data_IF_939304603911
#
_entry.id   IF_939304603911
#
_cell.length_a   1.000
_cell.length_b   1.000
_cell.length_c   1.000
_cell.angle_alpha   90.00
_cell.angle_beta   90.00
_cell.angle_gamma   90.00
#
_symmetry.space_group_name_H-M   'P 1'
#
loop_
_entity.id
_entity.type
_entity.pdbx_description
1 polymer ?
#
# COMPACT_ATOMS: atom_id res chain seq x y z
N UNK A 1 -10.30 -7.16 19.72
CA UNK A 1 -9.94 -6.75 18.14
C UNK A 1 -8.81 -6.12 18.18
N UNK A 2 -8.38 -6.92 17.38
CA UNK A 2 -6.27 -6.70 17.22
C UNK A 2 -7.07 -5.48 15.41
N UNK A 3 -6.08 -4.67 15.95
CA UNK A 3 -6.69 -3.38 14.72
C UNK A 3 -5.03 -3.61 14.07
N UNK A 4 -3.84 -3.92 14.51
CA UNK A 4 -2.58 -3.97 14.20
C UNK A 4 -1.97 -5.24 14.64
N UNK A 5 -0.99 -5.69 14.09
CA UNK A 5 0.02 -6.94 14.58
C UNK A 5 1.59 -6.40 13.71
N UNK A 6 2.23 -6.61 14.71
CA UNK A 6 3.46 -6.59 14.46
C UNK A 6 4.59 -7.96 14.82
N UNK A 7 5.25 -8.23 14.26
CA UNK A 7 6.48 -9.57 14.30
C UNK A 7 7.01 -9.73 13.51
N UNK A 8 8.28 -10.76 13.34
CA UNK A 8 8.86 -11.25 12.60
C UNK A 8 8.53 -12.05 11.78
N UNK A 9 8.23 -12.43 10.52
CA UNK A 9 7.78 -12.69 9.03
C UNK A 9 9.06 -14.22 8.79
N UNK A 10 7.97 -15.09 9.62
CA UNK A 10 8.14 -16.77 9.83
C UNK A 10 8.39 -17.06 8.40
N UNK A 11 6.90 -17.20 8.11
CA UNK A 11 6.50 -18.09 6.54
C UNK A 11 5.81 -17.22 5.73
N UNK A 12 5.28 -17.48 4.32
CA UNK A 12 5.04 -16.98 3.64
C UNK A 12 4.07 -18.00 2.74
N UNK A 13 2.99 -18.53 3.07
CA UNK A 13 2.17 -19.31 2.06
C UNK A 13 1.26 -18.44 1.29
N UNK A 14 0.36 -19.37 -0.07
CA UNK A 14 -0.54 -18.55 -0.97
C UNK A 14 -1.49 -17.77 -0.35
N UNK A 15 -2.27 -18.00 0.41
CA UNK A 15 -3.16 -17.27 1.04
C UNK A 15 -3.27 -16.09 2.36
N UNK A 16 -2.20 -16.65 3.30
CA UNK A 16 -1.65 -16.58 4.69
C UNK A 16 0.07 -16.38 4.89
N UNK A 17 0.25 -16.12 5.98
CA UNK A 17 1.76 -15.49 6.44
C UNK A 17 1.52 -16.03 8.41
N UNK A 18 2.92 -16.58 8.50
CA UNK A 18 2.65 -16.61 9.50
C UNK A 18 3.94 -15.55 10.68
N UNK A 19 3.27 -14.77 11.66
CA UNK A 19 3.86 -13.70 12.07
C UNK A 19 4.83 -14.47 13.75
N UNK A 20 5.55 -14.80 13.91
CA UNK A 20 6.34 -14.41 15.27
C UNK A 20 5.82 -13.46 16.47
N UNK A 21 5.32 -13.31 17.32
CA UNK A 21 4.87 -11.81 18.01
C UNK A 21 5.05 -12.74 19.78
N UNK A 22 6.12 -12.12 20.05
CA UNK A 22 6.80 -12.77 21.35
C UNK A 22 6.91 -14.48 21.03
N UNK A 23 6.11 -14.89 22.87
CA UNK A 23 5.99 -16.23 22.38
C UNK A 23 5.00 -16.87 21.52
N UNK A 24 3.69 -16.11 20.71
CA UNK A 24 2.84 -17.13 20.19
C UNK A 24 3.34 -16.55 18.54
N UNK A 25 2.95 -17.42 17.44
CA UNK A 25 2.56 -17.56 16.03
C UNK A 25 1.21 -17.41 15.56
N UNK A 26 0.82 -16.01 14.94
CA UNK A 26 -0.14 -16.15 14.45
C UNK A 26 -0.38 -16.18 12.64
N UNK A 27 -1.29 -17.13 12.47
CA UNK A 27 -1.62 -17.57 10.99
C UNK A 27 -2.49 -15.92 10.99
N UNK A 28 -2.11 -15.38 9.86
CA UNK A 28 -2.70 -14.13 8.89
C UNK A 28 -3.51 -13.81 7.66
N UNK A 29 -4.43 -14.11 7.20
CA UNK A 29 -4.69 -13.99 5.81
C UNK A 29 -4.31 -13.18 5.49
N UNK A 30 -3.81 -13.19 4.02
CA UNK A 30 -3.19 -11.70 3.15
C UNK A 30 -4.28 -11.37 1.47
N UNK A 31 -4.10 -10.84 1.47
CA UNK A 31 -4.03 -10.07 -0.21
C UNK A 31 -2.87 -10.93 -1.34
N UNK A 32 -3.33 -11.21 -2.62
CA UNK A 32 -2.13 -12.34 -2.96
C UNK A 32 -1.03 -10.82 -3.64
N UNK A 33 -1.88 -9.56 -3.67
CA UNK A 33 -0.82 -8.24 -4.09
C UNK A 33 0.50 -7.64 -2.87
N UNK A 34 -0.20 -8.22 -1.64
CA UNK A 34 0.31 -8.31 -0.60
C UNK A 34 1.62 -9.20 -0.23
N UNK A 35 0.88 -10.55 -0.92
CA UNK A 35 1.85 -11.34 -0.55
C UNK A 35 3.21 -11.36 -1.38
N UNK A 36 3.11 -10.96 -2.52
CA UNK A 36 4.39 -11.18 -3.72
C UNK A 36 5.32 -9.54 -2.95
N UNK A 37 4.33 -8.49 -2.04
CA UNK A 37 5.79 -7.45 -2.04
C UNK A 37 6.22 -7.79 -0.52
N UNK A 38 5.46 -8.93 0.48
CA UNK A 38 6.23 -9.85 1.13
C UNK A 38 7.21 -10.74 0.70
N UNK A 39 7.47 -11.00 -0.64
CA UNK A 39 8.79 -12.00 -0.61
C UNK A 39 9.38 -12.20 0.15
N UNK A 40 10.66 -10.58 0.15
CA UNK A 40 11.74 -10.12 0.58
C UNK A 40 11.70 -9.78 1.49
N UNK A 41 10.68 -10.06 2.74
CA UNK A 41 10.63 -9.64 3.98
C UNK A 41 10.55 -10.95 5.15
N UNK A 42 10.33 -12.08 4.32
CA UNK A 42 11.11 -13.30 5.37
C UNK A 42 11.94 -13.09 6.00
N UNK A 43 12.29 -13.56 7.53
CA UNK A 43 12.83 -13.17 8.15
C UNK A 43 12.77 -12.06 9.04
N UNK A 44 12.31 -11.14 8.45
CA UNK A 44 12.57 -9.95 9.02
C UNK A 44 11.22 -8.94 9.81
N UNK A 45 11.11 -8.18 10.92
CA UNK A 45 10.03 -7.37 11.37
C UNK A 45 9.31 -6.93 10.56
N UNK A 46 8.02 -6.75 10.67
CA UNK A 46 6.84 -6.62 9.74
C UNK A 46 5.79 -6.14 10.63
N UNK A 47 5.06 -5.04 10.29
CA UNK A 47 3.53 -4.58 10.61
C UNK A 47 2.92 -4.50 9.76
N UNK A 48 0.78 -5.33 9.76
CA UNK A 48 0.33 -5.23 9.20
C UNK A 48 -0.99 -4.92 10.04
N UNK A 49 -1.40 -4.08 9.34
CA UNK A 49 -3.25 -3.54 9.58
C UNK A 49 -3.76 -4.64 9.69
N UNK A 50 -5.18 -5.05 10.65
CA UNK A 50 -5.51 -6.00 10.78
C UNK A 50 -7.49 -5.80 10.84
N UNK A 51 -7.86 -6.78 10.53
CA UNK A 51 -9.11 -6.92 10.29
C UNK A 51 -9.84 -8.57 11.17
N UNK A 52 -10.32 -8.23 12.24
CA UNK A 52 -10.35 -9.71 12.87
C UNK A 52 -11.88 -10.43 12.53
N UNK A 53 -12.34 -11.27 11.89
CA UNK A 53 -13.39 -11.97 11.76
C UNK A 53 -13.56 -12.85 12.07
N UNK A 54 -15.07 -13.55 12.02
CA UNK A 54 -15.45 -14.85 12.42
C UNK A 54 -15.91 -15.88 11.45
N UNK A 55 -15.07 -16.83 10.72
CA UNK A 55 -14.81 -17.78 9.90
C UNK A 55 -16.30 -18.57 10.09
N UNK A 56 -16.92 -19.40 9.88
CA UNK A 56 -17.95 -20.42 9.90
C UNK A 56 -19.14 -20.40 10.11
N UNK A 57 -20.06 -21.34 10.61
CA UNK A 57 -21.60 -20.97 10.60
C UNK A 57 -22.05 -21.29 11.64
N UNK A 58 -23.01 -20.31 12.88
CA UNK A 58 -23.74 -20.71 13.80
C UNK A 58 -24.11 -21.71 14.13
N UNK A 59 -24.95 -21.91 12.70
CA UNK A 59 -25.97 -23.43 13.07
C UNK A 59 -25.11 -24.54 12.90
N UNK A 60 -23.79 -25.03 12.44
CA UNK A 60 -22.53 -25.70 12.83
C UNK A 60 -22.14 -25.87 13.76
N UNK A 61 -21.85 -24.75 14.51
CA UNK A 61 -21.22 -24.81 16.03
C UNK A 61 -20.03 -24.41 16.03
N UNK A 62 -19.46 -24.35 15.25
CA UNK A 62 -18.19 -23.55 14.59
C UNK A 62 -17.83 -22.52 14.20
N UNK A 63 -17.33 -21.57 15.01
CA UNK A 63 -16.99 -20.14 14.39
C UNK A 63 -15.00 -19.99 14.91
N UNK A 64 -14.65 -19.90 14.12
CA UNK A 64 -13.09 -19.92 14.17
C UNK A 64 -12.84 -18.58 13.71
N UNK A 65 -11.74 -17.49 14.61
CA UNK A 65 -11.22 -16.68 14.48
C UNK A 65 -10.12 -16.44 13.51
N UNK A 66 -10.28 -15.38 12.78
CA UNK A 66 -9.03 -15.28 11.93
C UNK A 66 -8.82 -14.03 11.42
N UNK A 67 -7.42 -13.63 11.41
CA UNK A 67 -6.68 -12.08 10.81
C UNK A 67 -6.60 -12.30 9.50
N UNK A 68 -6.73 -11.19 9.35
CA UNK A 68 -6.51 -10.63 7.39
C UNK A 68 -5.60 -9.45 7.98
N UNK A 69 -4.74 -9.32 7.33
CA UNK A 69 -3.87 -8.65 7.25
C UNK A 69 -3.42 -7.54 5.94
N UNK A 70 -3.36 -6.77 5.95
CA UNK A 70 -2.73 -5.24 5.04
C UNK A 70 -1.58 -4.82 5.39
N UNK A 71 -0.72 -4.56 4.71
CA UNK A 71 0.42 -3.61 4.75
C UNK A 71 0.01 -2.22 4.83
N UNK A 72 -0.69 -1.63 4.45
CA UNK A 72 -1.55 0.46 4.88
C UNK A 72 -2.68 0.00 5.24
N UNK A 73 -3.02 0.85 6.12
CA UNK A 73 -4.78 1.45 6.38
C UNK A 73 -5.55 1.54 5.20
N UNK A 74 -4.97 1.68 4.24
CA UNK A 74 -6.20 2.20 3.18
C UNK A 74 -6.39 1.54 2.35
N UNK A 75 -5.25 0.15 2.44
CA UNK A 75 -5.80 -0.90 1.59
C UNK A 75 -6.95 -1.96 2.85
N UNK A 76 -6.46 -1.55 3.91
CA UNK A 76 -7.42 -2.33 4.87
C UNK A 76 -9.29 -1.71 4.76
N UNK A 77 -9.13 -0.45 4.49
CA UNK A 77 -10.40 0.15 4.49
C UNK A 77 -10.83 0.19 2.93
N UNK A 78 -10.46 0.29 2.13
CA UNK A 78 -10.31 -0.77 0.40
C UNK A 78 -10.95 -1.98 0.76
N UNK A 79 -10.58 -2.91 1.21
CA UNK A 79 -10.98 -4.11 1.30
C UNK A 79 -12.75 -4.34 2.17
N UNK A 80 -12.92 -3.39 3.49
CA UNK A 80 -13.93 -3.43 3.81
C UNK A 80 -15.08 -2.81 2.98
N UNK A 81 -15.07 -1.85 2.33
CA UNK A 81 -15.60 -1.29 1.44
C UNK A 81 -16.41 -2.08 0.38
N UNK A 82 -15.01 -3.12 -0.09
CA UNK A 82 -15.34 -3.83 -0.99
C UNK A 82 -16.27 -5.19 -0.25
N UNK A 83 -15.97 -5.54 0.63
CA UNK A 83 -16.83 -6.24 1.28
C UNK A 83 -18.69 -5.92 1.49
N UNK A 84 -18.36 -4.75 1.38
CA UNK A 84 -20.19 -3.90 1.52
C UNK A 84 -20.56 -4.04 0.51
N UNK A 85 -20.57 -4.75 -1.04
CA UNK A 85 -20.56 -4.82 -1.98
C UNK A 85 -21.78 -5.88 -1.53
N UNK A 86 -22.81 -6.40 -2.24
CA UNK A 86 -23.77 -7.58 -2.10
C UNK A 86 -22.93 -8.40 -3.08
N UNK A 87 -23.24 -9.78 -2.36
CA UNK A 87 -22.19 -10.61 -3.08
C UNK A 87 -20.65 -11.01 -3.08
N UNK A 88 -20.23 -10.11 -2.39
CA UNK A 88 -18.94 -10.19 -2.20
C UNK A 88 -18.49 -10.42 -0.43
N UNK A 89 -17.84 -11.31 -0.21
CA UNK A 89 -17.87 -11.91 1.28
C UNK A 89 -16.04 -12.01 0.99
N UNK A 90 -16.03 -11.69 2.53
CA UNK A 90 -14.57 -11.85 2.81
C UNK A 90 -13.76 -12.79 2.18
N UNK A 91 -13.88 -13.91 1.64
CA UNK A 91 -12.79 -14.99 0.85
C UNK A 91 -12.78 -14.41 -0.39
N UNK A 92 -14.03 -13.73 -1.05
CA UNK A 92 -14.46 -13.51 -2.56
C UNK A 92 -12.97 -12.25 -2.22
N UNK A 93 -13.40 -11.35 -1.94
CA UNK A 93 -13.02 -9.54 -1.71
C UNK A 93 -11.36 -10.24 -1.53
N UNK A 94 -10.65 -11.31 -0.31
CA UNK A 94 -9.39 -11.16 -0.42
C UNK A 94 -9.19 -12.04 -1.70
N UNK A 95 -9.63 -12.66 -2.70
CA UNK A 95 -9.30 -12.76 -4.19
C UNK A 95 -9.10 -11.97 -4.86
N UNK A 96 -9.84 -11.49 -4.93
CA UNK A 96 -10.47 -10.72 -5.72
C UNK A 96 -9.02 -9.25 -5.83
N UNK A 97 -8.55 -9.46 -4.30
CA UNK A 97 -7.48 -8.60 -4.55
C UNK A 97 -6.27 -8.77 -4.80
N UNK A 98 -6.22 -9.12 -6.06
CA UNK A 98 -4.83 -9.50 -7.22
C UNK A 98 -3.92 -7.94 -7.26
N UNK A 99 -4.08 -7.26 -7.78
CA UNK A 99 -3.82 -5.76 -8.65
C UNK A 99 -4.06 -4.80 -7.25
N UNK A 100 -3.00 -4.02 -7.56
CA UNK A 100 -2.92 -2.89 -5.90
C UNK A 100 -4.25 -2.10 -5.85
N UNK A 101 -4.40 -1.36 -4.81
CA UNK A 101 -6.00 -0.87 -4.73
C UNK A 101 -5.82 0.33 -5.44
N UNK A 102 -4.99 1.18 -5.99
CA UNK A 102 -5.21 2.46 -6.86
C UNK A 102 -5.71 1.79 -7.91
N UNK A 103 -5.09 0.91 -8.25
CA UNK A 103 -5.51 0.44 -10.02
C UNK A 103 -6.65 -0.07 -9.96
N UNK A 104 -7.67 -0.76 -9.00
CA UNK A 104 -8.89 -1.01 -8.63
C UNK A 104 -9.82 0.02 -8.71
N UNK A 105 -9.16 0.69 -7.93
CA UNK A 105 -9.80 2.24 -7.65
C UNK A 105 -10.45 3.40 -8.82
N UNK A 106 -9.03 2.78 -9.46
CA UNK A 106 -9.39 3.80 -10.78
C UNK A 106 -10.61 3.58 -11.92
N UNK A 107 -10.63 2.12 -12.29
CA UNK A 107 -11.37 0.84 -12.55
C UNK A 107 -12.54 1.48 -12.57
N UNK A 108 -12.76 1.13 -10.82
CA UNK A 108 -14.00 1.52 -10.65
C UNK A 108 -14.54 2.85 -10.74
N UNK A 109 -14.00 3.73 -10.53
CA UNK A 109 -13.89 5.32 -10.94
C UNK A 109 -14.49 5.64 -12.30
N UNK A 110 -13.55 4.90 -13.37
CA UNK A 110 -13.61 4.80 -15.11
C UNK A 110 -15.16 3.89 -15.16
N UNK A 111 -15.84 3.33 -14.02
CA UNK A 111 -16.78 2.68 -14.69
C UNK A 111 -16.08 1.29 -15.96
N UNK A 112 -15.02 1.01 -15.61
CA UNK A 112 -14.56 -0.63 -16.61
C UNK A 112 -14.76 -1.67 -15.57
N UNK A 113 -16.10 -2.12 -15.99
CA UNK A 113 -16.34 -3.27 -15.72
C UNK A 113 -15.65 -4.31 -16.34
N UNK A 114 -15.73 -4.19 -17.52
CA UNK A 114 -14.59 -5.14 -18.09
C UNK A 114 -13.09 -5.34 -17.20
N UNK A 115 -12.99 -5.00 -17.07
CA UNK A 115 -11.32 -4.66 -16.30
C UNK A 115 -11.81 -5.28 -14.60
N UNK A 116 -12.90 -4.85 -14.06
CA UNK A 116 -13.06 -5.04 -13.15
C UNK A 116 -14.00 -6.53 -13.00
N UNK A 117 -14.27 -7.46 -13.96
CA UNK A 117 -14.62 -8.57 -14.05
C UNK A 117 -13.74 -9.50 -14.45
N UNK A 118 -12.67 -9.45 -14.75
CA UNK A 118 -11.13 -10.33 -14.90
C UNK A 118 -10.83 -10.18 -13.79
N UNK A 119 -10.65 -9.82 -12.51
CA UNK A 119 -10.76 -9.97 -11.02
C UNK A 119 -10.92 -11.47 -10.75
N UNK A 120 -10.33 -12.22 -10.15
CA UNK A 120 -10.68 -13.68 -9.52
C UNK A 120 -11.75 -13.45 -8.39
N UNK A 121 -13.06 -14.33 -9.11
CA UNK A 121 -14.11 -14.20 -8.03
C UNK A 121 -15.20 -13.45 -8.53
N UNK A 122 -14.90 -12.62 -9.52
CA UNK A 122 -16.42 -10.70 -10.08
C UNK A 122 -16.17 -11.36 -11.36
N UNK A 123 -17.53 -11.65 -11.16
CA UNK A 123 -18.37 -11.51 -12.66
C UNK A 123 -18.62 -10.50 -12.85
N UNK A 124 -19.31 -10.41 -14.19
CA UNK A 124 -19.82 -8.56 -14.77
C UNK A 124 -20.71 -8.20 -13.91
N UNK A 125 -22.13 -8.74 -13.39
CA UNK A 125 -22.53 -8.49 -12.67
C UNK A 125 -22.67 -8.07 -10.72
N UNK A 126 -21.41 -8.56 -10.69
CA UNK A 126 -20.69 -7.95 -9.39
C UNK A 126 -19.88 -6.54 -9.59
N UNK A 127 -19.27 -6.89 -10.52
CA UNK A 127 -18.69 -5.18 -11.27
C UNK A 127 -19.41 -4.57 -11.36
N UNK A 128 -20.50 -4.22 -12.28
CA UNK A 128 -21.42 -3.45 -12.11
C UNK A 128 -22.00 -3.04 -10.55
N UNK A 129 -22.07 -3.77 -9.86
CA UNK A 129 -22.40 -3.55 -8.29
C UNK A 129 -21.74 -3.02 -7.57
N UNK A 130 -20.33 -3.31 -7.75
CA UNK A 130 -19.26 -2.28 -7.33
C UNK A 130 -18.92 -1.24 -7.98
N UNK A 131 -19.07 -1.11 -8.92
CA UNK A 131 -19.34 0.48 -9.69
C UNK A 131 -20.17 1.25 -9.42
N UNK A 132 -21.16 0.85 -9.20
CA UNK A 132 -22.32 1.43 -8.63
C UNK A 132 -22.58 2.02 -7.32
N UNK A 133 -21.87 1.23 -6.34
CA UNK A 133 -21.64 0.99 -4.59
C UNK A 133 -20.77 2.25 -4.62
N UNK A 134 -19.32 2.08 -5.05
CA UNK A 134 -18.31 2.40 -4.50
C UNK A 134 -17.43 3.68 -5.41
N UNK A 135 -18.06 3.74 -6.57
CA UNK A 135 -17.56 4.85 -7.73
C UNK A 135 -17.44 6.19 -6.64
N UNK A 136 -18.24 6.68 -5.72
CA UNK A 136 -18.09 8.04 -5.20
C UNK A 136 -17.49 7.99 -3.73
N UNK A 137 -16.64 6.73 -3.95
CA UNK A 137 -15.75 6.43 -2.54
C UNK A 137 -14.10 6.38 -3.23
N UNK A 138 -14.14 6.77 -4.45
CA UNK A 138 -13.06 6.38 -5.06
C UNK A 138 -11.67 7.30 -5.16
N UNK A 139 -12.57 8.79 -5.55
CA UNK A 139 -11.32 9.56 -5.03
C UNK A 139 -10.64 10.24 -4.11
N UNK A 140 -11.21 9.20 -2.62
CA UNK A 140 -10.55 9.35 -1.87
C UNK A 140 -8.92 8.56 -1.64
N UNK A 141 -9.29 7.46 -2.25
CA UNK A 141 -8.21 6.21 -2.07
C UNK A 141 -7.02 6.84 -3.33
N UNK A 142 -7.30 7.82 -4.77
CA UNK A 142 -6.18 7.85 -5.67
C UNK A 142 -5.76 8.67 -5.36
N UNK A 143 -6.26 9.72 -3.98
CA UNK A 143 -5.12 10.76 -3.12
C UNK A 143 -4.39 9.97 -2.00
N UNK A 144 -5.21 8.95 -1.30
CA UNK A 144 -4.75 8.50 -0.58
C UNK A 144 -3.48 6.93 -0.36
N UNK A 145 -3.49 6.75 -1.59
CA UNK A 145 -2.29 5.88 -2.05
C UNK A 145 -1.16 6.66 -2.90
N UNK A 146 -1.47 7.82 -3.10
CA UNK A 146 -0.06 8.32 -2.99
C UNK A 146 0.79 8.50 -1.75
N UNK A 147 -0.05 8.91 -0.62
CA UNK A 147 0.40 8.77 0.64
C UNK A 147 1.01 7.28 1.18
N UNK A 148 0.53 6.60 0.98
CA UNK A 148 0.94 5.39 1.49
C UNK A 148 1.60 4.29 0.87
N UNK A 149 2.35 4.40 -0.36
CA UNK A 149 3.23 3.85 -0.93
C UNK A 149 3.90 3.08 0.32
N UNK A 150 4.38 1.52 0.33
CA UNK A 150 5.17 1.36 1.15
C UNK A 150 6.53 1.28 0.77
N UNK A 151 6.52 2.10 1.88
CA UNK A 151 8.34 2.76 1.80
C UNK A 151 9.15 2.08 1.52
N UNK A 152 10.23 1.53 0.76
CA UNK A 152 11.16 0.75 0.84
C UNK A 152 12.30 1.59 1.82
N UNK A 153 13.07 1.23 2.18
CA UNK A 153 14.04 1.73 3.19
C UNK A 153 14.82 2.93 2.26
N UNK A 154 14.73 2.28 0.86
CA UNK A 154 15.70 2.86 -0.14
C UNK A 154 14.72 4.25 -0.59
N UNK A 155 13.26 4.04 -0.35
CA UNK A 155 12.30 5.04 -0.61
C UNK A 155 12.69 6.37 0.38
N UNK A 156 12.78 5.91 1.49
CA UNK A 156 12.47 6.59 3.08
C UNK A 156 13.94 7.29 2.63
N UNK A 157 14.89 6.61 2.65
CA UNK A 157 16.45 7.52 2.72
C UNK A 157 16.30 8.17 1.45
N UNK A 158 15.66 8.81 0.06
CA UNK A 158 15.46 9.46 -1.02
C UNK A 158 14.76 10.46 -0.94
N UNK A 159 13.70 10.24 0.65
CA UNK A 159 12.81 11.59 0.92
C UNK A 159 13.41 11.99 2.18
N UNK A 160 14.26 11.68 3.39
CA UNK A 160 15.02 12.29 4.18
C UNK A 160 15.89 12.91 3.00
N UNK A 161 17.10 12.65 2.25
CA UNK A 161 17.71 13.40 1.71
C UNK A 161 17.15 14.51 0.77
N UNK A 162 15.49 14.04 0.25
CA UNK A 162 14.78 15.49 -0.58
C UNK A 162 14.92 16.47 0.60
N UNK A 163 14.04 16.13 1.76
CA UNK A 163 13.78 17.02 2.75
C UNK A 163 14.89 17.88 3.67
N UNK A 164 16.00 16.81 3.92
CA UNK A 164 16.88 17.66 4.47
C UNK A 164 17.65 18.28 3.32
N UNK A 165 17.95 18.15 1.92
CA UNK A 165 18.34 19.31 1.38
C UNK A 165 17.30 20.52 1.31
N UNK A 166 16.37 20.27 1.08
CA UNK A 166 14.88 21.29 0.73
C UNK A 166 15.43 22.36 2.15
N UNK A 167 15.68 21.89 3.35
CA UNK A 167 15.62 22.18 4.44
C UNK A 167 17.09 22.90 4.48
N UNK A 168 18.06 22.23 3.94
CA UNK A 168 19.63 22.98 3.62
C UNK A 168 19.18 24.45 2.65
N UNK A 169 18.43 24.12 2.02
CA UNK A 169 18.80 24.99 0.68
C UNK A 169 17.70 26.57 1.26
N UNK A 170 16.80 25.90 2.44
CA UNK A 170 16.28 27.40 2.60
C UNK A 170 16.80 27.92 3.49
N UNK A 171 18.16 27.40 4.34
CA UNK A 171 18.91 27.68 5.32
C UNK A 171 20.03 28.72 4.97
N UNK A 172 20.43 28.61 3.72
CA UNK A 172 21.26 28.97 2.67
C UNK A 172 20.23 30.39 1.93
N UNK A 173 19.02 30.47 2.19
CA UNK A 173 18.62 31.92 1.54
C UNK A 173 17.43 31.80 0.79
N UNK A 174 17.15 30.36 -0.27
CA UNK A 174 16.63 30.69 -1.29
C UNK A 174 15.30 29.74 -0.85
N UNK A 175 13.96 30.37 -2.18
CA UNK A 175 12.86 30.63 -1.69
C UNK A 175 12.78 29.30 -1.65
N UNK A 176 11.08 28.71 -0.91
CA UNK A 176 10.61 27.54 -1.38
C UNK A 176 10.42 27.30 -2.60
N UNK A 177 10.04 28.12 -3.25
CA UNK A 177 10.11 27.42 -4.87
C UNK A 177 11.15 27.69 -5.36
N UNK A 178 12.38 28.37 -5.46
CA UNK A 178 13.71 27.80 -5.87
C UNK A 178 14.19 26.73 -5.38
N UNK A 179 13.64 26.46 -3.96
CA UNK A 179 14.52 24.95 -3.70
C UNK A 179 14.01 24.02 -4.00
N UNK A 180 12.57 23.89 -4.53
CA UNK A 180 12.17 23.53 -5.27
C UNK A 180 12.22 22.96 -6.76
N UNK A 181 12.25 24.04 -6.95
CA UNK A 181 12.96 23.67 -8.98
C UNK A 181 14.51 23.19 -8.86
N UNK A 182 15.10 23.64 -7.86
CA UNK A 182 16.79 23.60 -7.98
C UNK A 182 16.66 21.67 -7.37
N UNK A 183 16.17 21.29 -6.75
CA UNK A 183 15.80 19.78 -6.17
C UNK A 183 15.49 18.94 -7.29
N UNK A 184 14.23 19.10 -8.09
CA UNK A 184 13.96 18.70 -9.35
C UNK A 184 14.89 19.10 -10.59
N UNK A 185 15.13 19.51 -11.01
CA UNK A 185 16.79 19.36 -11.65
C UNK A 185 17.64 18.80 -11.44
N UNK A 186 17.72 18.88 -9.87
CA UNK A 186 18.84 18.02 -9.69
C UNK A 186 18.64 15.82 -10.26
N UNK A 187 17.76 16.02 -10.18
CA UNK A 187 16.63 14.75 -10.06
C UNK A 187 16.97 14.00 -11.63
N UNK A 188 16.35 15.09 -12.70
CA UNK A 188 16.99 14.88 -14.14
C UNK A 188 18.57 14.68 -14.52
N UNK A 189 19.12 14.72 -13.48
CA UNK A 189 20.63 14.13 -14.00
C UNK A 189 21.06 12.65 -14.16
N UNK A 190 21.69 12.15 -14.76
CA UNK A 190 21.74 10.36 -15.31
C UNK A 190 22.08 9.85 -14.12
N UNK A 191 22.86 10.47 -12.68
CA UNK A 191 23.22 9.37 -11.49
C UNK A 191 22.35 10.41 -10.38
N UNK A 192 21.58 9.30 -10.29
CA UNK A 192 20.69 9.94 -8.78
C UNK A 192 21.80 9.87 -7.48
N UNK A 193 21.93 11.51 -7.09
CA UNK A 193 22.21 11.60 -5.74
C UNK A 193 21.96 10.88 -4.63
N UNK A 194 23.03 9.86 -4.02
CA UNK A 194 22.34 9.20 -2.70
C UNK A 194 22.39 9.66 -1.44
N UNK A 195 22.96 11.17 -1.04
CA UNK A 195 23.49 12.19 0.04
C UNK A 195 22.91 12.99 -0.16
N UNK A 196 22.65 13.96 0.93
CA UNK A 196 22.04 15.16 0.75
C UNK A 196 23.50 16.50 0.19
N UNK A 197 24.49 15.75 0.58
CA UNK A 197 26.19 16.19 -0.25
C UNK A 197 26.12 16.65 -1.48
N UNK A 198 25.49 15.22 -1.92
CA UNK A 198 26.02 15.01 -3.72
C UNK A 198 24.88 15.58 -4.41
N UNK A 199 23.39 15.68 -3.50
CA UNK A 199 22.47 17.02 -3.88
C UNK A 199 22.63 18.01 -4.19
N UNK A 200 23.59 18.73 -2.80
CA UNK A 200 23.37 20.16 -3.20
C UNK A 200 25.17 20.21 -4.01
N UNK A 201 25.18 18.98 -4.04
CA UNK A 201 26.66 19.22 -4.85
C UNK A 201 26.18 19.21 -6.76
N UNK A 202 25.49 18.56 -6.68
CA UNK A 202 24.45 18.29 -8.08
C UNK A 202 23.90 19.39 -8.24
N UNK A 203 23.20 20.56 -7.82
CA UNK A 203 22.81 21.58 -7.86
C UNK A 203 23.54 22.62 -7.76
N UNK A 204 24.69 22.73 -7.02
CA UNK A 204 25.56 23.72 -7.37
C UNK A 204 26.61 23.76 -8.56
N UNK A 205 26.67 22.46 -9.01
CA UNK A 205 27.23 22.15 -10.52
C UNK A 205 26.55 23.08 -11.68
N UNK A 206 25.51 22.78 -11.61
CA UNK A 206 24.33 23.11 -12.50
C UNK A 206 24.39 24.51 -12.31
N UNK A 207 24.15 24.80 -11.48
CA UNK A 207 24.21 26.35 -10.87
C UNK A 207 25.18 27.25 -11.83
N UNK A 208 26.26 26.59 -11.79
CA UNK A 208 28.13 27.41 -12.60
C UNK A 208 28.00 26.95 -14.10
N UNK A 209 27.22 26.20 -14.72
CA UNK A 209 27.37 25.85 -15.84
C UNK A 209 26.11 26.90 -16.59
N UNK A 210 25.26 27.81 -16.35
CA UNK A 210 24.64 28.92 -17.08
C UNK A 210 25.47 30.32 -17.14
#
# INVERSE_FOLDING_TARGET
VITNISGRLLRLDVESLTLQVGAFQYEVLIPEFARRRLQSQIDHDISLHTIEYLEGSAMNGRMTPRLIGFLTEVEREFFDLVCEVDGVGVKKALRAMVRPVREVAAAIEEQDVKSLAGLPGIGPATAERMVAKLRRKMPKFALMVARDEPRTAETEADRDILRETFDALRSLGHSEHDARRLIEAALETKKKPKTVEEMLQAIYQQSHKK
#
